data_IF_817616289716
#
_entry.id   IF_817616289716
#
_cell.length_a   1.000
_cell.length_b   1.000
_cell.length_c   1.000
_cell.angle_alpha   90.00
_cell.angle_beta   90.00
_cell.angle_gamma   90.00
#
_symmetry.space_group_name_H-M   'P 1'
#
loop_
_entity.id
_entity.type
_entity.pdbx_description
1 polymer ?
#
# COMPACT_ATOMS: atom_id res chain seq x y z
N UNK A 1 4.03 14.64 4.92
CA UNK A 1 5.55 13.62 5.32
C UNK A 1 5.85 12.87 4.03
N UNK A 2 6.99 13.32 3.37
CA UNK A 2 7.01 12.00 1.90
C UNK A 2 7.68 11.29 1.83
N UNK A 3 6.83 9.77 2.21
CA UNK A 3 7.60 8.67 2.05
C UNK A 3 8.52 8.24 0.98
N UNK A 4 9.54 7.84 0.81
CA UNK A 4 10.30 7.44 -0.08
C UNK A 4 10.26 8.72 -1.89
N UNK A 5 9.98 9.78 -1.28
CA UNK A 5 10.44 11.02 -2.01
C UNK A 5 8.99 11.26 -2.99
N UNK A 6 7.94 10.78 -2.70
CA UNK A 6 6.16 10.89 -3.09
C UNK A 6 6.28 12.55 -2.54
N UNK A 7 5.63 13.27 -3.48
CA UNK A 7 5.36 14.55 -3.75
C UNK A 7 3.91 14.63 -3.84
N UNK A 8 3.09 13.42 -4.31
CA UNK A 8 1.49 13.85 -4.49
C UNK A 8 0.95 12.81 -3.15
N UNK A 9 0.01 13.94 -2.42
CA UNK A 9 -0.63 13.88 -1.64
C UNK A 9 -1.48 12.26 -1.64
N UNK A 10 -1.66 11.88 -0.04
CA UNK A 10 -2.35 10.82 0.05
C UNK A 10 -3.03 10.94 1.23
N UNK A 11 -4.32 10.64 1.13
CA UNK A 11 -5.72 10.74 2.42
C UNK A 11 -5.42 9.76 3.22
N UNK A 12 -5.23 8.81 2.41
CA UNK A 12 -5.58 7.02 2.79
C UNK A 12 -4.28 6.23 3.58
N UNK A 13 -4.24 6.03 4.54
CA UNK A 13 -3.45 4.60 4.94
C UNK A 13 -3.90 3.74 5.10
N UNK A 14 -3.26 2.35 4.26
CA UNK A 14 -3.41 1.03 4.13
C UNK A 14 -2.36 0.60 4.89
N UNK A 15 -2.57 -0.34 6.09
CA UNK A 15 -2.02 -0.78 7.39
C UNK A 15 -2.20 -2.52 7.04
N UNK A 16 -1.07 -3.13 6.97
CA UNK A 16 -1.31 -4.71 7.36
C UNK A 16 -0.68 -5.27 8.16
N UNK A 17 -1.98 -6.02 9.04
CA UNK A 17 -1.68 -6.67 10.53
C UNK A 17 -1.42 -7.82 10.05
N UNK A 18 -1.18 -8.56 11.23
CA UNK A 18 -0.95 -10.14 11.28
C UNK A 18 -2.14 -10.89 11.65
N UNK A 19 -2.25 -12.29 10.67
CA UNK A 19 -3.45 -12.87 11.01
C UNK A 19 -4.05 -13.43 12.66
N UNK A 20 -2.40 -13.73 13.41
CA UNK A 20 -2.23 -14.00 14.45
C UNK A 20 -2.50 -13.29 16.14
N UNK A 21 -2.41 -11.85 15.42
CA UNK A 21 -2.65 -11.16 16.27
C UNK A 21 -4.48 -10.65 16.60
N UNK A 22 -4.86 -10.78 18.03
CA UNK A 22 -6.20 -9.51 18.22
C UNK A 22 -5.71 -7.92 18.10
N UNK A 23 -6.84 -7.81 17.25
CA UNK A 23 -6.57 -6.45 16.40
C UNK A 23 -7.90 -5.25 17.09
N UNK A 24 -8.94 -6.03 17.98
CA UNK A 24 -9.92 -5.82 18.37
C UNK A 24 -10.02 -4.53 18.99
N UNK A 25 -8.79 -3.88 19.96
CA UNK A 25 -8.41 -2.66 20.25
C UNK A 25 -8.11 -1.76 18.96
N UNK A 26 -7.73 -2.29 17.91
CA UNK A 26 -6.98 -1.01 16.99
C UNK A 26 -8.32 -0.92 15.81
N UNK A 27 -8.90 -2.11 16.15
CA UNK A 27 -10.19 -1.99 14.84
C UNK A 27 -11.61 -1.16 16.13
N UNK A 28 -11.49 -1.13 16.87
CA UNK A 28 -12.12 -0.37 18.32
C UNK A 28 -11.72 1.27 18.08
N UNK A 29 -10.13 1.31 18.03
CA UNK A 29 -9.67 2.69 17.90
C UNK A 29 -10.41 3.24 15.96
N UNK A 30 -10.22 2.51 15.27
CA UNK A 30 -10.53 3.17 14.10
C UNK A 30 -11.36 2.71 13.84
N UNK A 31 -12.89 2.50 13.82
CA UNK A 31 -14.01 2.29 14.13
C UNK A 31 -14.69 3.88 14.64
N UNK A 32 -14.02 4.43 15.44
CA UNK A 32 -14.66 5.79 16.22
C UNK A 32 -14.14 6.30 14.85
N UNK A 33 -13.61 6.61 13.62
CA UNK A 33 -13.75 7.31 12.43
C UNK A 33 -14.21 6.59 11.44
N UNK A 34 -15.53 6.97 10.99
CA UNK A 34 -15.93 6.56 10.23
C UNK A 34 -15.62 6.67 8.50
N UNK A 35 -14.13 6.73 8.19
CA UNK A 35 -13.52 6.59 7.05
C UNK A 35 -12.60 5.68 7.36
N UNK A 36 -12.47 5.14 8.16
CA UNK A 36 -12.12 3.26 8.39
C UNK A 36 -13.36 2.50 7.58
N UNK A 37 -12.11 1.51 6.38
CA UNK A 37 -12.62 0.38 6.00
C UNK A 37 -11.83 -0.49 6.49
N UNK A 38 -12.63 -1.80 6.70
CA UNK A 38 -12.12 -2.89 7.24
C UNK A 38 -12.45 -3.78 5.70
N UNK A 39 -11.23 -4.07 4.95
CA UNK A 39 -11.60 -5.10 3.99
C UNK A 39 -10.97 -6.34 4.35
N UNK A 40 -11.75 -7.39 4.66
CA UNK A 40 -11.17 -8.40 5.00
C UNK A 40 -10.64 -9.21 3.72
N UNK A 41 -8.98 -9.19 3.64
CA UNK A 41 -8.44 -9.05 2.10
C UNK A 41 -8.00 -10.16 1.98
N UNK A 42 -7.53 -10.46 0.74
CA UNK A 42 -6.67 -11.67 0.13
C UNK A 42 -5.28 -11.62 0.90
N UNK A 43 -4.88 -10.41 1.21
CA UNK A 43 -3.26 -10.29 1.10
C UNK A 43 -3.30 -9.94 3.42
N UNK A 44 -2.46 -10.88 3.76
CA UNK A 44 -1.50 -10.54 5.04
C UNK A 44 -0.59 -10.33 5.18
N UNK A 45 0.01 -10.34 6.63
CA UNK A 45 1.38 -9.26 7.05
C UNK A 45 2.32 -10.29 6.48
N UNK A 46 2.06 -11.97 6.98
CA UNK A 46 3.09 -12.77 6.99
C UNK A 46 3.20 -13.30 5.80
N UNK A 47 2.34 -12.66 4.51
CA UNK A 47 2.72 -12.93 3.04
C UNK A 47 3.68 -11.52 2.76
N UNK A 48 3.46 -10.40 2.92
CA UNK A 48 4.34 -9.01 2.80
C UNK A 48 5.32 -8.94 3.85
N UNK A 49 5.57 -9.80 4.50
CA UNK A 49 6.60 -9.19 5.69
C UNK A 49 8.12 -9.99 5.61
N UNK A 50 8.10 -10.39 4.34
CA UNK A 50 9.62 -10.90 3.69
C UNK A 50 9.87 -9.54 2.94
N UNK A 51 9.06 -8.97 2.31
CA UNK A 51 9.21 -7.87 1.13
C UNK A 51 9.23 -6.61 2.27
N UNK A 52 9.25 -6.27 3.39
CA UNK A 52 8.93 -4.98 4.42
C UNK A 52 10.72 -4.72 4.81
N UNK A 53 10.68 -3.90 4.38
CA UNK A 53 11.86 -2.99 5.13
C UNK A 53 11.49 -2.61 6.78
N UNK A 54 12.27 -2.29 8.29
CA UNK A 54 12.11 -1.05 9.05
C UNK A 54 12.38 -0.23 8.90
N UNK A 55 11.02 0.79 9.44
CA UNK A 55 11.54 2.41 9.61
C UNK A 55 11.44 2.67 10.62
N UNK A 56 11.82 2.91 11.40
CA UNK A 56 11.86 3.44 13.07
C UNK A 56 10.66 2.24 13.55
N UNK A 57 9.77 2.31 14.26
CA UNK A 57 8.75 1.40 14.52
C UNK A 57 7.94 0.88 13.71
N UNK A 58 7.32 1.05 12.09
CA UNK A 58 7.52 0.65 11.46
C UNK A 58 8.03 -0.21 10.39
N UNK A 59 6.91 -1.23 10.04
CA UNK A 59 7.73 -1.88 8.42
C UNK A 59 6.88 -1.29 7.29
N UNK A 60 7.85 -1.05 6.22
CA UNK A 60 7.22 -0.27 5.46
C UNK A 60 7.74 -1.64 4.16
N UNK A 61 6.72 -1.97 2.83
CA UNK A 61 6.95 -2.55 1.92
C UNK A 61 8.46 -1.95 1.36
N UNK A 62 9.01 -3.19 0.40
CA UNK A 62 10.53 -2.22 -0.09
C UNK A 62 9.69 -1.35 -1.19
N UNK A 63 10.67 -1.08 -2.27
CA UNK A 63 10.23 -0.15 -3.46
C UNK A 63 9.49 -1.10 -4.62
N UNK A 64 10.68 -2.21 -4.83
CA UNK A 64 9.46 -2.94 -5.77
C UNK A 64 8.82 -4.04 -5.39
N UNK A 65 8.44 -4.44 -4.33
CA UNK A 65 7.09 -5.12 -3.38
C UNK A 65 5.79 -4.09 -3.98
N UNK A 66 6.16 -2.67 -3.32
CA UNK A 66 5.34 -1.72 -4.01
C UNK A 66 4.89 -1.30 -4.70
N UNK A 67 6.25 -1.57 -5.82
CA UNK A 67 5.54 -1.48 -7.22
C UNK A 67 4.53 -2.23 -7.95
N UNK A 68 5.35 -3.87 -7.50
CA UNK A 68 4.27 -5.23 -7.61
C UNK A 68 2.82 -4.82 -7.24
N UNK A 69 2.91 -4.23 -6.35
CA UNK A 69 1.70 -4.14 -5.50
C UNK A 69 0.34 -3.21 -6.09
N UNK A 70 1.27 -2.28 -6.47
CA UNK A 70 0.16 -1.13 -7.89
C UNK A 70 0.21 -2.04 -9.04
N UNK A 71 0.75 -2.25 -9.64
CA UNK A 71 0.70 -3.19 -10.86
C UNK A 71 -0.23 -4.00 -10.56
N UNK A 72 -0.35 -4.94 -9.43
CA UNK A 72 -1.69 -6.02 -9.26
C UNK A 72 -3.06 -5.25 -9.15
N UNK A 73 -3.24 -4.06 -8.25
CA UNK A 73 -3.78 -2.84 -7.98
C UNK A 73 -4.83 -2.64 -9.36
N UNK A 74 -3.71 -2.04 -10.09
CA UNK A 74 -4.28 -1.76 -11.50
C UNK A 74 -4.77 -2.71 -12.71
N UNK A 75 -4.24 -3.79 -12.57
CA UNK A 75 -5.26 -4.88 -13.30
C UNK A 75 -6.16 -5.09 -12.80
N UNK A 76 -6.61 -5.96 -11.68
CA UNK A 76 -7.09 -6.05 -10.65
C UNK A 76 -8.83 -5.29 -10.11
N UNK A 77 -8.32 -3.44 -11.22
CA UNK A 77 -9.72 -2.80 -10.68
C UNK A 77 -10.58 -3.21 -11.50
N UNK A 78 -11.88 -2.97 -11.06
CA UNK A 78 -13.47 -3.27 -11.67
C UNK A 78 -13.26 -2.21 -12.77
N UNK A 79 -14.10 -2.67 -14.05
CA UNK A 79 -14.47 -1.55 -15.13
C UNK A 79 -15.90 -0.96 -15.17
N UNK A 80 -15.56 0.15 -13.98
CA UNK A 80 -16.38 1.11 -13.22
C UNK A 80 -16.06 2.21 -12.99
N UNK A 81 -16.33 3.45 -13.20
CA UNK A 81 -16.43 4.90 -13.01
C UNK A 81 -15.10 4.97 -11.67
N UNK A 82 -15.83 4.11 -10.58
CA UNK A 82 -14.16 4.44 -9.45
C UNK A 82 -13.34 3.49 -9.67
N UNK A 83 -13.13 2.66 -10.60
CA UNK A 83 -12.01 1.38 -10.73
C UNK A 83 -11.50 2.36 -12.16
N UNK A 84 -11.77 3.19 -13.00
CA UNK A 84 -11.27 4.02 -13.73
C UNK A 84 -10.52 4.97 -13.32
N UNK A 85 -10.69 5.65 -12.57
CA UNK A 85 -10.50 6.72 -11.28
C UNK A 85 -9.14 6.22 -10.71
N UNK A 86 -9.48 4.50 -10.13
CA UNK A 86 -8.45 3.94 -8.80
C UNK A 86 -7.40 3.32 -10.18
N UNK A 87 -7.27 3.57 -11.30
CA UNK A 87 -6.33 2.63 -12.20
C UNK A 87 -5.58 4.17 -12.95
N UNK A 88 -6.11 5.34 -12.81
CA UNK A 88 -5.18 6.54 -13.58
C UNK A 88 -4.40 7.10 -12.16
N UNK A 89 -4.78 6.86 -10.63
CA UNK A 89 -4.03 6.68 -9.33
C UNK A 89 -3.17 5.86 -9.74
N UNK A 90 -3.26 4.36 -9.91
CA UNK A 90 -1.89 3.18 -9.85
C UNK A 90 -1.44 3.89 -10.94
N UNK A 91 -1.65 3.85 -12.63
CA UNK A 91 -0.69 4.19 -13.61
C UNK A 91 0.45 5.45 -12.96
N UNK A 92 0.28 6.68 -12.01
CA UNK A 92 1.30 7.59 -11.54
C UNK A 92 1.84 7.16 -10.63
N UNK A 93 1.39 6.19 -9.52
CA UNK A 93 2.23 5.48 -8.42
C UNK A 93 3.25 4.40 -9.55
N UNK A 94 2.59 3.74 -10.04
CA UNK A 94 3.09 2.75 -11.46
C UNK A 94 4.65 3.65 -11.63
N UNK A 95 4.50 4.66 -12.41
CA UNK A 95 5.70 5.29 -13.10
C UNK A 95 6.73 6.09 -12.35
N UNK A 96 6.18 6.65 -10.85
CA UNK A 96 7.13 7.19 -9.88
C UNK A 96 7.89 6.10 -9.25
N UNK A 97 7.33 5.01 -9.04
CA UNK A 97 8.21 3.77 -8.20
C UNK A 97 8.74 2.90 -9.22
N UNK A 98 8.49 2.94 -10.55
CA UNK A 98 9.27 2.13 -11.44
C UNK A 98 10.96 3.01 -11.55
N UNK A 99 10.90 4.48 -11.77
CA UNK A 99 11.94 5.28 -12.26
C UNK A 99 12.66 5.51 -10.98
N UNK A 100 11.98 4.83 -9.72
CA UNK A 100 12.85 4.88 -8.35
C UNK A 100 13.72 3.37 -7.91
N UNK A 101 13.33 2.59 -8.34
CA UNK A 101 13.14 1.48 -8.45
C UNK A 101 14.38 0.55 -9.87
N UNK A 102 14.22 1.56 -10.46
CA UNK A 102 15.35 1.10 -11.60
C UNK A 102 16.44 2.39 -11.77
N UNK A 103 16.82 3.60 -11.14
CA UNK A 103 17.19 4.17 -11.03
C UNK A 103 18.67 3.79 -9.92
N UNK A 104 18.27 3.10 -8.97
CA UNK A 104 19.31 2.83 -8.00
C UNK A 104 19.79 1.39 -8.06
N UNK A 105 19.65 0.82 -9.50
CA UNK A 105 20.25 -0.25 -9.75
C UNK A 105 21.15 -0.35 -11.00
N UNK A 106 22.03 1.03 -11.26
CA UNK A 106 23.04 1.47 -11.83
C UNK A 106 24.01 -0.05 -11.15
N UNK A 107 24.58 -0.84 -12.42
CA UNK A 107 25.85 -1.76 -12.08
C UNK A 107 27.30 -1.08 -11.93
#
# INVERSE_FOLDING_TARGET
MSLLGSQRPTSDVDILVSSSKDITSLVSLLAADEASSNENGQRTFEQASPHCLPLKEVKIPEPDYSLAMKARCFYLREDNENGHKKRESDIMDIRFSAIRCFKNRTL
#
